data_IF_569023858176
#
_entry.id   IF_569023858176
#
_cell.length_a   1.000
_cell.length_b   1.000
_cell.length_c   1.000
_cell.angle_alpha   90.00
_cell.angle_beta   90.00
_cell.angle_gamma   90.00
#
_symmetry.space_group_name_H-M   'P 1'
#
loop_
_entity.id
_entity.type
_entity.pdbx_description
1 polymer ?
#
# COMPACT_ATOMS: atom_id res chain seq x y z
N UNK A 1 -52.44 -10.38 17.12
CA UNK A 1 -51.13 -10.27 16.41
C UNK A 1 -50.58 -9.17 15.96
N UNK A 2 -51.05 -8.29 15.41
CA UNK A 2 -51.06 -7.25 14.72
C UNK A 2 -49.69 -6.00 15.18
N UNK A 3 -50.14 -5.64 16.74
CA UNK A 3 -49.46 -5.24 17.62
C UNK A 3 -47.85 -5.58 18.01
N UNK A 4 -47.82 -6.80 17.84
CA UNK A 4 -46.57 -7.63 17.67
C UNK A 4 -45.92 -7.35 16.48
N UNK A 5 -46.56 -7.52 15.48
CA UNK A 5 -45.62 -6.96 14.51
C UNK A 5 -45.27 -5.49 14.12
N UNK A 6 -45.92 -4.67 14.60
CA UNK A 6 -45.92 -3.32 14.55
C UNK A 6 -44.66 -3.21 15.40
N UNK A 7 -44.51 -3.81 16.30
CA UNK A 7 -43.63 -3.42 17.58
C UNK A 7 -41.72 -4.39 17.23
N UNK A 8 -42.23 -5.29 16.05
CA UNK A 8 -40.83 -5.68 15.39
C UNK A 8 -40.50 -4.53 14.29
N UNK A 9 -41.42 -4.12 13.81
CA UNK A 9 -40.81 -3.20 12.25
C UNK A 9 -39.84 -1.89 13.17
N UNK A 10 -41.01 -1.39 14.24
CA UNK A 10 -40.06 -0.13 15.08
C UNK A 10 -39.17 -0.55 15.64
N UNK A 11 -38.52 -1.52 16.27
CA UNK A 11 -37.10 -1.82 16.35
C UNK A 11 -36.37 -2.34 15.31
N UNK A 12 -36.86 -2.86 14.89
CA UNK A 12 -35.79 -2.98 13.44
C UNK A 12 -34.93 -1.80 12.83
N UNK A 13 -36.26 -0.76 12.55
CA UNK A 13 -36.23 0.61 12.24
C UNK A 13 -35.02 1.64 13.04
N UNK A 14 -35.42 1.29 14.32
CA UNK A 14 -34.55 2.05 15.43
C UNK A 14 -33.18 1.39 15.39
N UNK A 15 -32.95 0.43 15.48
CA UNK A 15 -31.87 -1.01 14.86
C UNK A 15 -30.67 0.00 13.47
N UNK A 16 -31.49 -0.12 12.58
CA UNK A 16 -31.06 0.51 11.44
C UNK A 16 -30.96 2.32 11.73
N UNK A 17 -31.20 3.01 12.17
CA UNK A 17 -31.09 4.00 12.90
C UNK A 17 -29.88 4.70 13.43
N UNK A 18 -30.17 3.43 14.69
CA UNK A 18 -29.14 3.88 15.29
C UNK A 18 -27.48 3.41 14.60
N UNK A 19 -27.48 2.24 13.53
CA UNK A 19 -26.44 2.03 12.82
C UNK A 19 -26.13 3.22 12.06
N UNK A 20 -26.91 3.75 11.01
CA UNK A 20 -26.66 4.66 10.67
C UNK A 20 -26.01 6.08 10.83
N UNK A 21 -26.71 6.39 12.45
CA UNK A 21 -25.91 7.44 12.97
C UNK A 21 -24.74 7.28 13.78
N UNK A 22 -24.46 5.87 13.79
CA UNK A 22 -23.33 5.42 14.01
C UNK A 22 -22.24 5.37 13.34
N UNK A 23 -22.60 4.74 12.44
CA UNK A 23 -21.62 5.60 10.51
C UNK A 23 -21.44 6.94 10.38
N UNK A 24 -22.60 8.03 10.42
CA UNK A 24 -22.19 9.37 10.41
C UNK A 24 -21.10 9.86 11.49
N UNK A 25 -20.97 9.22 12.28
CA UNK A 25 -19.93 9.90 13.54
C UNK A 25 -18.41 9.89 13.23
N UNK A 26 -18.06 8.86 12.30
CA UNK A 26 -16.64 8.74 12.06
C UNK A 26 -16.16 10.43 11.88
N UNK A 27 -15.22 10.68 12.50
CA UNK A 27 -14.32 11.65 11.99
C UNK A 27 -12.98 11.34 11.09
N UNK A 28 -13.11 11.75 9.49
CA UNK A 28 -12.07 11.55 8.93
C UNK A 28 -10.93 12.19 9.11
N UNK A 29 -10.29 11.56 9.69
CA UNK A 29 -8.14 11.94 9.30
C UNK A 29 -7.68 11.58 8.21
N UNK A 30 -7.04 12.15 7.64
CA UNK A 30 -6.29 11.96 6.07
C UNK A 30 -5.51 10.89 6.56
N UNK A 31 -5.33 9.92 5.48
CA UNK A 31 -4.03 8.72 6.00
C UNK A 31 -3.16 9.09 5.00
N UNK A 32 -1.76 9.68 5.83
CA UNK A 32 -0.31 9.66 5.29
C UNK A 32 0.37 8.92 4.64
N UNK A 33 0.15 7.21 4.56
CA UNK A 33 0.71 6.34 3.75
C UNK A 33 0.18 6.61 2.11
N UNK A 34 1.12 6.25 1.68
CA UNK A 34 1.07 6.50 -0.27
C UNK A 34 0.55 4.98 -0.29
N UNK A 35 -0.30 4.97 -1.56
CA UNK A 35 -1.50 3.87 -1.63
C UNK A 35 -0.79 3.77 -3.30
N UNK A 36 -0.95 2.44 -3.46
CA UNK A 36 -0.60 1.56 -5.00
C UNK A 36 -1.61 0.68 -5.33
N UNK A 37 -2.00 1.08 -6.73
CA UNK A 37 -3.22 0.07 -7.46
C UNK A 37 -2.33 -0.59 -7.63
N UNK A 38 -1.52 -1.01 -7.92
CA UNK A 38 -0.70 -2.14 -8.48
C UNK A 38 0.49 -2.50 -6.92
N UNK A 39 -0.22 -2.95 -6.00
CA UNK A 39 0.43 -2.94 -4.52
C UNK A 39 0.70 -5.05 -4.64
N UNK A 40 -0.07 -5.42 -5.69
CA UNK A 40 0.84 -6.48 -5.66
C UNK A 40 1.50 -6.82 -6.40
N UNK A 41 2.45 -5.78 -6.99
CA UNK A 41 3.67 -5.68 -7.59
C UNK A 41 4.89 -5.41 -6.67
N UNK A 42 4.17 -4.52 -5.96
CA UNK A 42 5.52 -3.42 -4.78
C UNK A 42 4.97 -4.38 -2.89
N UNK A 43 4.49 -5.68 -2.89
CA UNK A 43 4.52 -6.34 -1.26
C UNK A 43 5.32 -5.83 -0.43
N UNK A 44 7.01 -5.71 -1.23
CA UNK A 44 7.85 -5.51 -0.34
C UNK A 44 7.48 -4.12 0.39
N UNK A 45 7.03 -3.40 -0.26
CA UNK A 45 7.03 -1.83 0.66
C UNK A 45 5.83 -1.86 1.77
N UNK A 46 4.75 -2.59 1.79
CA UNK A 46 3.67 -2.85 2.13
C UNK A 46 3.68 -3.87 3.54
N UNK A 47 4.72 -4.90 3.30
CA UNK A 47 4.85 -6.16 4.09
C UNK A 47 6.35 -6.56 4.36
N UNK A 48 6.72 -6.78 5.30
CA UNK A 48 8.47 -6.95 5.19
C UNK A 48 8.62 -8.61 4.87
N UNK A 49 8.18 -8.97 5.48
CA UNK A 49 7.87 -10.82 5.55
C UNK A 49 7.32 -11.04 4.01
N UNK A 50 7.60 -10.23 3.21
CA UNK A 50 7.45 -10.47 2.05
C UNK A 50 8.88 -10.69 1.29
N UNK A 51 9.75 -10.33 1.59
CA UNK A 51 10.88 -9.99 0.83
C UNK A 51 11.64 -11.53 0.90
N UNK A 52 12.03 -12.10 -0.08
CA UNK A 52 12.71 -13.47 -0.48
C UNK A 52 11.52 -14.03 -1.10
N UNK A 53 10.66 -13.57 -0.78
CA UNK A 53 9.39 -14.89 -1.50
C UNK A 53 9.33 -15.48 -2.30
N UNK A 54 10.05 -14.59 -3.23
CA UNK A 54 10.34 -15.23 -4.86
C UNK A 54 11.16 -16.18 -4.56
N UNK A 55 11.62 -17.01 -5.82
CA UNK A 55 12.37 -18.13 -6.12
C UNK A 55 13.71 -17.07 -6.46
N UNK A 56 13.87 -16.32 -7.61
CA UNK A 56 15.18 -15.02 -7.38
C UNK A 56 15.53 -14.18 -6.95
N UNK A 57 16.31 -13.61 -7.23
CA UNK A 57 16.27 -12.01 -6.73
C UNK A 57 15.03 -10.95 -7.63
N UNK A 58 14.39 -10.28 -6.96
CA UNK A 58 13.67 -9.80 -8.17
C UNK A 58 14.04 -7.94 -7.78
N UNK A 59 13.87 -7.11 -8.38
CA UNK A 59 13.99 -5.59 -8.77
C UNK A 59 12.68 -4.79 -8.68
N UNK A 60 11.89 -4.34 -8.49
CA UNK A 60 10.53 -3.28 -8.64
C UNK A 60 11.13 -1.97 -8.48
N UNK A 61 10.66 -1.10 -9.92
CA UNK A 61 10.14 0.78 -9.65
C UNK A 61 8.84 0.79 -10.01
N UNK A 62 8.50 1.69 -9.35
CA UNK A 62 7.30 2.24 -9.61
C UNK A 62 6.95 3.89 -9.39
N UNK A 63 6.17 4.73 -10.36
CA UNK A 63 6.31 5.48 -10.41
C UNK A 63 4.63 5.76 -10.24
N UNK A 64 4.09 6.65 -9.47
CA UNK A 64 2.51 7.36 -9.54
C UNK A 64 2.50 8.70 -9.36
N UNK A 65 1.60 8.84 -10.29
CA UNK A 65 1.02 10.17 -10.44
C UNK A 65 -0.27 10.33 -10.10
N UNK A 66 -0.72 11.12 -9.08
CA UNK A 66 -2.31 10.88 -8.09
C UNK A 66 -2.56 11.95 -8.44
N UNK A 67 -4.05 11.99 -9.21
CA UNK A 67 -5.34 13.43 -9.13
C UNK A 67 -4.44 14.36 -10.17
N UNK A 68 -4.20 14.04 -11.11
CA UNK A 68 -3.10 14.65 -12.13
C UNK A 68 -4.46 16.24 -12.21
N UNK A 69 -3.76 17.38 -12.66
CA UNK A 69 -4.65 18.76 -12.46
C UNK A 69 -4.78 19.25 -11.15
N UNK A 70 -4.10 18.60 -10.58
CA UNK A 70 -4.31 19.03 -8.84
C UNK A 70 -2.82 20.05 -8.98
N UNK A 71 -2.66 21.15 -8.42
CA UNK A 71 -1.80 21.75 -8.15
C UNK A 71 -0.75 21.28 -6.84
N UNK A 72 0.46 20.90 -7.19
CA UNK A 72 0.96 19.95 -5.50
C UNK A 72 0.39 18.49 -5.52
N UNK A 73 -0.38 17.96 -6.26
CA UNK A 73 -0.93 16.36 -6.09
C UNK A 73 0.13 15.73 -5.64
N UNK A 74 0.29 14.27 -5.25
CA UNK A 74 1.12 13.47 -4.90
C UNK A 74 1.71 13.03 -6.29
N UNK A 75 3.03 12.87 -6.11
CA UNK A 75 4.03 12.05 -6.96
C UNK A 75 4.49 11.19 -6.37
N UNK A 76 5.08 9.68 -6.34
CA UNK A 76 5.73 8.98 -6.01
C UNK A 76 6.34 8.42 -7.02
N UNK A 77 7.81 7.49 -6.27
CA UNK A 77 8.55 6.81 -6.84
C UNK A 77 9.21 6.16 -6.07
N UNK A 78 9.03 4.81 -6.28
CA UNK A 78 9.49 3.85 -5.32
C UNK A 78 10.35 2.49 -5.98
N UNK A 79 11.52 2.21 -5.56
CA UNK A 79 12.34 1.35 -5.48
C UNK A 79 12.57 0.00 -4.79
N UNK A 80 12.09 -0.90 -5.58
CA UNK A 80 12.50 -2.52 -4.16
C UNK A 80 13.20 -3.17 -4.64
N UNK A 81 14.17 -3.82 -4.05
CA UNK A 81 14.85 -4.87 -4.64
C UNK A 81 15.31 -6.25 -3.14
N UNK A 82 14.87 -7.14 -3.40
CA UNK A 82 15.04 -7.99 -2.74
C UNK A 82 15.24 -9.26 -3.21
N UNK A 83 15.92 -10.48 -2.37
CA UNK A 83 16.49 -11.77 -2.64
C UNK A 83 16.43 -13.07 -1.80
N UNK A 84 16.02 -14.14 -1.85
CA UNK A 84 16.28 -15.51 -0.80
C UNK A 84 17.23 -15.60 -0.70
N UNK A 85 18.12 -15.65 0.60
CA UNK A 85 19.49 -16.03 0.75
C UNK A 85 18.79 -17.57 1.83
N UNK A 86 20.22 -17.89 2.42
CA UNK A 86 20.42 -19.05 3.01
C UNK A 86 19.12 -20.32 2.61
N UNK A 87 19.56 -20.54 1.28
CA UNK A 87 18.93 -21.95 1.00
C UNK A 87 17.21 -21.38 1.46
N UNK A 88 17.05 -20.28 1.07
CA UNK A 88 15.54 -19.73 0.64
C UNK A 88 15.02 -19.62 2.11
N UNK A 89 15.14 -20.02 3.42
CA UNK A 89 15.08 -19.77 4.23
C UNK A 89 15.24 -18.22 5.17
N UNK A 90 15.79 -17.15 4.73
CA UNK A 90 16.11 -15.74 4.60
C UNK A 90 16.11 -15.54 3.69
N UNK A 91 15.20 -14.29 3.82
CA UNK A 91 15.16 -13.15 2.83
C UNK A 91 15.34 -11.75 3.22
N UNK A 92 16.34 -10.91 1.92
CA UNK A 92 16.53 -9.79 2.46
C UNK A 92 16.05 -8.66 0.97
N UNK A 93 16.14 -7.65 1.75
CA UNK A 93 15.43 -6.80 1.00
C UNK A 93 15.98 -4.96 1.20
N UNK A 94 15.65 -4.39 0.36
CA UNK A 94 16.17 -2.91 0.46
C UNK A 94 14.75 -2.24 -0.81
N UNK A 95 14.34 -0.84 -0.17
CA UNK A 95 13.41 -0.11 -0.97
C UNK A 95 13.86 1.19 -0.58
N UNK A 96 13.61 1.98 -1.61
CA UNK A 96 13.56 3.16 -1.57
C UNK A 96 12.50 4.18 -2.12
N UNK A 97 12.17 5.18 -1.30
CA UNK A 97 10.86 5.86 -2.21
C UNK A 97 10.88 7.45 -1.85
N UNK A 98 10.68 8.22 -3.08
CA UNK A 98 10.99 9.44 -3.21
C UNK A 98 9.11 10.13 -3.50
N UNK A 99 8.83 10.90 -2.24
CA UNK A 99 7.35 11.48 -2.69
C UNK A 99 6.99 12.69 -2.03
N UNK A 100 6.45 13.44 -3.27
CA UNK A 100 6.34 14.74 -3.69
C UNK A 100 4.61 15.28 -3.53
N UNK A 101 4.55 16.40 -1.90
CA UNK A 101 3.31 16.07 -1.91
C UNK A 101 3.19 17.64 -1.63
N UNK A 102 2.45 18.58 -2.32
CA UNK A 102 2.38 20.00 -2.11
C UNK A 102 3.75 21.06 -1.84
N UNK A 103 4.34 21.09 -0.82
CA UNK A 103 5.49 21.72 -0.33
C UNK A 103 6.68 20.82 0.27
N UNK A 104 6.23 19.55 0.33
CA UNK A 104 6.70 18.50 1.58
C UNK A 104 7.43 17.11 0.47
N UNK A 105 8.51 17.74 0.40
CA UNK A 105 9.54 16.50 -0.16
C UNK A 105 9.67 15.21 0.84
N UNK A 106 9.84 14.10 0.25
CA UNK A 106 10.07 12.65 1.43
C UNK A 106 11.03 11.65 0.65
N UNK A 107 11.84 11.60 1.41
CA UNK A 107 13.14 10.75 0.44
C UNK A 107 12.99 9.69 2.06
N UNK A 108 12.53 8.57 1.80
CA UNK A 108 12.48 6.95 2.50
C UNK A 108 13.46 5.99 1.78
N UNK A 109 13.90 5.48 2.96
CA UNK A 109 15.18 4.24 2.88
C UNK A 109 14.30 3.14 3.78
N UNK A 110 14.83 2.19 3.22
CA UNK A 110 13.60 0.82 3.58
C UNK A 110 14.74 0.07 3.93
N UNK A 111 15.47 -1.05 5.06
CA UNK A 111 16.14 -2.19 5.14
C UNK A 111 15.22 -3.10 5.45
N UNK A 112 14.87 -4.47 4.70
CA UNK A 112 13.86 -5.78 5.25
C UNK A 112 14.79 -6.84 5.48
N UNK A 113 14.34 -7.97 6.42
CA UNK A 113 14.72 -8.74 6.93
C UNK A 113 13.54 -10.08 6.85
N UNK A 114 13.69 -11.14 6.10
CA UNK A 114 12.60 -11.98 6.72
C UNK A 114 12.88 -13.56 6.94
N UNK A 115 12.61 -13.95 8.03
CA UNK A 115 12.75 -15.44 8.11
C UNK A 115 11.34 -16.10 7.80
N UNK A 116 11.58 -17.63 6.97
CA UNK A 116 11.20 -18.35 6.53
C UNK A 116 10.99 -19.88 6.93
N UNK A 117 9.63 -20.14 7.74
CA UNK A 117 9.32 -21.64 7.73
C UNK A 117 8.97 -22.11 6.43
N UNK A 118 9.59 -22.99 5.92
CA UNK A 118 9.33 -23.68 5.22
C UNK A 118 8.67 -25.16 4.85
N UNK A 119 7.79 -25.07 4.55
CA UNK A 119 6.63 -26.86 4.38
C UNK A 119 6.63 -26.92 3.11
N UNK A 120 6.40 -28.48 2.79
CA UNK A 120 6.49 -29.03 1.72
C UNK A 120 5.81 -28.31 0.36
N UNK A 121 4.82 -27.97 0.52
CA UNK A 121 4.12 -26.93 -0.35
C UNK A 121 3.60 -25.15 -0.14
N UNK A 122 3.57 -24.89 1.22
CA UNK A 122 3.52 -23.42 1.77
C UNK A 122 4.91 -22.96 2.31
N UNK A 123 4.91 -21.55 2.72
CA UNK A 123 5.99 -20.89 3.68
C UNK A 123 5.62 -19.81 4.22
N UNK A 124 5.56 -19.97 5.47
CA UNK A 124 5.12 -18.88 6.60
C UNK A 124 6.69 -17.99 7.07
N UNK A 125 6.39 -16.66 6.34
CA UNK A 125 7.47 -15.53 6.75
C UNK A 125 7.18 -15.01 8.22
N UNK A 126 7.85 -14.56 8.62
CA UNK A 126 7.85 -13.66 9.77
C UNK A 126 9.36 -12.13 9.39
N UNK A 127 9.38 -11.04 8.96
CA UNK A 127 10.00 -9.83 8.66
C UNK A 127 9.83 -8.61 9.57
N UNK A 128 11.02 -8.56 9.53
CA UNK A 128 11.62 -7.12 10.18
C UNK A 128 11.67 -5.80 9.52
N UNK A 129 11.26 -4.76 10.22
CA UNK A 129 12.02 -3.42 8.71
C UNK A 129 12.50 -2.85 9.50
N UNK A 130 13.65 -1.97 8.94
CA UNK A 130 14.45 -0.53 9.52
C UNK A 130 13.90 0.60 8.19
N UNK A 131 13.59 1.47 8.56
CA UNK A 131 13.07 2.51 8.18
C UNK A 131 13.94 3.97 8.46
N UNK A 132 14.45 4.81 7.37
CA UNK A 132 14.98 5.82 7.61
C UNK A 132 14.29 7.13 6.50
N UNK A 133 13.33 7.83 7.30
CA UNK A 133 12.84 9.24 6.54
C UNK A 133 13.38 10.54 6.44
N UNK A 134 13.58 11.26 5.46
CA UNK A 134 14.33 12.52 5.36
C UNK A 134 13.41 13.04 4.73
N UNK A 135 12.49 14.39 5.49
CA UNK A 135 11.46 15.03 5.32
C UNK A 135 12.16 16.42 4.93
N UNK A 136 11.73 17.17 4.16
CA UNK A 136 11.83 18.67 3.60
C UNK A 136 10.57 19.15 3.32
N UNK A 137 10.41 20.42 4.34
CA UNK A 137 9.02 21.24 3.96
C UNK A 137 9.63 22.60 3.65
N UNK A 138 9.28 23.00 2.12
CA UNK A 138 9.69 24.04 1.94
C UNK A 138 8.28 25.53 2.04
N UNK A 139 8.49 26.35 2.95
CA UNK A 139 7.48 26.93 3.66
C UNK A 139 7.46 27.93 2.90
N UNK A 140 8.62 28.55 2.17
CA UNK A 140 8.98 29.54 1.53
C UNK A 140 8.41 29.53 0.20
N UNK A 141 7.99 28.45 -0.25
CA UNK A 141 6.99 28.28 -1.49
C UNK A 141 5.82 28.25 -1.65
N UNK A 142 5.35 28.67 -0.33
CA UNK A 142 4.05 28.71 0.15
C UNK A 142 3.33 30.18 -0.11
N UNK A 143 1.83 30.35 -0.67
CA UNK A 143 1.53 31.53 -0.79
C UNK A 143 0.56 31.35 0.56
N UNK A 144 1.14 32.57 1.05
CA UNK A 144 0.37 32.47 2.65
C UNK A 144 -0.84 33.73 2.50
N UNK A 145 -1.82 33.83 3.16
CA UNK A 145 -2.86 34.56 3.02
C UNK A 145 -2.28 36.12 4.00
N UNK A 146 -1.39 35.78 4.69
CA UNK A 146 -0.73 37.40 5.52
C UNK A 146 0.56 36.91 4.95
N UNK A 147 1.11 37.61 4.68
CA UNK A 147 2.95 37.97 3.89
C UNK A 147 3.25 38.50 5.01
N UNK A 148 4.89 37.64 5.21
CA UNK A 148 5.68 37.92 6.54
C UNK A 148 4.99 37.21 7.88
N UNK A 149 4.27 36.57 7.81
CA UNK A 149 3.68 34.93 9.02
C UNK A 149 5.43 34.36 9.23
N UNK A 150 5.67 34.69 10.74
CA UNK A 150 7.08 34.32 11.39
C UNK A 150 6.82 32.36 10.94
N UNK A 151 5.91 32.39 11.05
CA UNK A 151 5.91 30.52 10.42
C UNK A 151 6.36 29.82 9.53
N UNK A 152 6.26 30.83 8.53
CA UNK A 152 6.48 30.33 7.22
C UNK A 152 7.80 31.22 6.71
N UNK A 153 8.83 31.92 7.26
CA UNK A 153 9.34 32.44 6.93
C UNK A 153 10.68 31.57 6.62
N UNK A 154 11.18 30.54 7.15
CA UNK A 154 12.05 29.56 6.89
C UNK A 154 11.63 28.03 6.12
N UNK A 155 12.30 27.26 5.65
CA UNK A 155 12.15 25.92 5.16
C UNK A 155 12.38 25.37 6.63
N UNK A 156 11.87 24.24 6.97
CA UNK A 156 12.17 23.10 7.76
C UNK A 156 12.56 21.68 7.21
N UNK A 157 13.76 21.79 7.41
CA UNK A 157 14.34 20.15 6.82
C UNK A 157 14.60 19.33 8.10
N UNK A 158 13.52 17.94 8.51
CA UNK A 158 13.92 17.28 9.61
C UNK A 158 14.49 15.77 9.54
N UNK A 159 16.05 16.16 9.24
CA UNK A 159 16.56 15.14 9.04
C UNK A 159 16.69 13.72 9.69
N UNK A 160 16.88 12.29 9.15
CA UNK A 160 17.07 10.92 10.03
C UNK A 160 15.92 11.05 10.55
N UNK A 161 14.42 10.51 10.49
CA UNK A 161 13.60 9.74 11.25
C UNK A 161 13.54 8.31 11.20
N UNK A 162 14.02 8.00 12.37
CA UNK A 162 14.45 6.17 11.97
C UNK A 162 12.99 5.75 12.28
N UNK A 163 12.61 4.98 11.84
CA UNK A 163 11.35 4.03 12.35
C UNK A 163 11.63 2.40 11.91
N UNK A 164 10.58 2.00 13.22
CA UNK A 164 11.13 0.49 12.41
C UNK A 164 9.21 -0.04 11.93
N UNK A 165 9.41 -1.69 11.65
CA UNK A 165 8.14 -2.30 11.27
C UNK A 165 7.97 -3.50 11.25
N UNK A 166 7.08 -4.99 11.37
CA UNK A 166 6.98 -6.01 11.49
C UNK A 166 6.46 -6.49 10.33
N UNK A 167 6.19 -7.43 9.99
CA UNK A 167 4.82 -8.44 9.35
C UNK A 167 4.97 -10.00 9.45
N UNK A 168 3.79 -10.82 8.96
CA UNK A 168 3.69 -11.92 8.98
C UNK A 168 2.83 -12.63 7.46
N UNK A 169 3.50 -13.49 6.81
CA UNK A 169 3.41 -13.70 5.21
C UNK A 169 3.18 -15.06 5.04
N UNK A 170 2.54 -15.89 4.97
CA UNK A 170 2.14 -17.42 4.50
C UNK A 170 1.92 -17.39 3.09
N UNK A 171 2.27 -18.18 2.54
CA UNK A 171 2.10 -18.64 0.87
C UNK A 171 2.72 -19.90 0.61
N UNK A 172 1.53 -20.21 -0.51
CA UNK A 172 1.78 -21.31 -1.57
C UNK A 172 1.92 -20.94 -2.79
N UNK A 173 1.44 -21.90 -3.60
CA UNK A 173 1.93 -21.68 -5.42
C UNK A 173 0.61 -21.05 -5.72
N UNK A 174 -0.88 -21.07 -4.82
CA UNK A 174 -2.23 -20.39 -5.97
C UNK A 174 -2.14 -19.23 -4.40
N UNK A 175 -1.73 -19.15 -3.01
CA UNK A 175 -2.83 -18.75 -2.08
C UNK A 175 -1.59 -17.97 -1.60
N UNK A 176 -2.15 -16.55 -1.06
CA UNK A 176 -1.50 -15.84 -0.26
C UNK A 176 -1.89 -15.09 0.57
N UNK A 177 -1.48 -14.53 2.23
CA UNK A 177 -1.74 -13.95 2.68
C UNK A 177 -0.95 -13.28 3.85
N UNK A 178 -0.92 -12.35 3.81
CA UNK A 178 -0.29 -11.21 5.34
C UNK A 178 -0.66 -10.21 5.98
N UNK A 179 -0.39 -10.06 7.19
CA UNK A 179 -0.44 -8.88 8.22
C UNK A 179 0.83 -8.02 7.97
N UNK A 180 0.90 -6.95 8.40
CA UNK A 180 1.96 -6.31 8.69
C UNK A 180 1.69 -4.83 9.65
N UNK A 181 2.67 -4.43 10.25
CA UNK A 181 2.98 -3.24 10.55
C UNK A 181 3.77 -2.13 10.30
N UNK A 182 3.73 -1.47 9.07
CA UNK A 182 5.34 -1.53 8.53
C UNK A 182 5.77 -0.43 9.21
N UNK A 183 5.08 0.64 10.41
CA UNK A 183 5.51 2.16 11.24
C UNK A 183 5.40 1.55 12.55
N UNK A 184 5.60 1.20 13.84
CA UNK A 184 5.71 1.39 15.19
C UNK A 184 6.28 2.32 16.14
N UNK A 185 7.12 3.14 15.53
CA UNK A 185 8.22 4.49 16.24
C UNK A 185 7.60 6.07 14.95
N UNK A 186 6.00 5.97 15.41
CA UNK A 186 5.48 7.30 14.62
C UNK A 186 6.11 8.63 15.55
N UNK A 187 7.06 9.12 15.50
CA UNK A 187 6.87 10.59 15.83
C UNK A 187 5.92 11.80 15.26
N UNK A 188 5.07 11.77 16.20
CA UNK A 188 4.01 13.09 15.55
C UNK A 188 4.48 13.87 15.32
N UNK A 189 4.58 14.47 13.97
CA UNK A 189 4.81 15.58 13.23
C UNK A 189 3.80 17.02 14.26
N UNK A 190 3.88 17.60 14.86
CA UNK A 190 3.04 18.84 15.55
C UNK A 190 3.99 19.96 14.58
N UNK A 191 3.19 20.76 13.77
CA UNK A 191 3.63 21.94 13.01
C UNK A 191 4.19 22.87 13.50
N UNK A 192 4.08 22.37 15.31
CA UNK A 192 4.63 23.89 15.88
C UNK A 192 6.30 23.11 16.33
N UNK A 193 6.98 21.99 16.19
CA UNK A 193 8.32 22.07 15.58
C UNK A 193 8.42 21.30 17.00
N UNK A 194 7.21 21.14 18.10
CA UNK A 194 7.90 20.93 19.59
C UNK A 194 7.53 19.39 19.56
N UNK A 195 8.60 18.05 19.64
CA UNK A 195 8.82 17.08 19.97
C UNK A 195 7.75 16.57 20.88
N UNK A 196 6.75 15.87 20.26
CA UNK A 196 5.14 15.67 21.66
C UNK A 196 6.01 14.28 22.71
N UNK A 197 6.18 14.75 23.59
CA UNK A 197 6.74 14.03 24.79
C UNK A 197 5.76 12.38 24.76
N UNK A 198 6.88 12.02 24.08
CA UNK A 198 6.28 10.01 23.89
C UNK A 198 5.97 9.54 25.72
N UNK A 199 6.07 10.26 26.45
CA UNK A 199 5.50 10.16 27.91
C UNK A 199 3.83 9.17 27.57
N UNK A 200 3.07 10.18 26.92
CA UNK A 200 1.94 9.69 27.41
C UNK A 200 1.86 8.56 26.38
N UNK A 201 0.99 7.70 26.16
CA UNK A 201 0.52 6.67 26.15
C UNK A 201 -0.47 6.31 24.87
N UNK A 202 0.25 7.09 23.44
CA UNK A 202 -0.50 7.35 22.06
C UNK A 202 0.17 6.56 21.15
N UNK A 203 1.23 5.85 21.50
CA UNK A 203 2.24 5.46 19.94
C UNK A 203 0.84 4.28 19.44
N UNK A 204 0.26 3.42 19.79
CA UNK A 204 -0.68 2.88 19.16
C UNK A 204 -1.44 3.13 18.32
N UNK A 205 -1.91 4.38 18.51
CA UNK A 205 -3.17 5.28 18.05
C UNK A 205 -2.45 5.59 16.51
N UNK A 206 -1.34 5.62 15.75
CA UNK A 206 -1.22 5.90 14.46
C UNK A 206 -0.82 4.83 13.72
N UNK A 207 -0.55 3.31 14.15
CA UNK A 207 0.14 2.55 13.85
C UNK A 207 -1.04 2.35 12.37
N UNK A 208 -0.47 1.82 11.20
CA UNK A 208 -1.25 1.65 10.21
C UNK A 208 -0.94 0.02 10.00
N UNK A 209 -2.36 -0.61 10.22
CA UNK A 209 -2.20 -2.29 9.82
C UNK A 209 -2.67 -2.23 8.43
N UNK A 210 -2.16 -3.45 7.65
CA UNK A 210 -2.35 -3.75 6.93
C UNK A 210 -2.41 -5.34 6.63
N UNK A 211 -3.63 -6.00 5.75
CA UNK A 211 -3.84 -7.15 5.39
C UNK A 211 -3.80 -7.36 3.86
N UNK A 212 -3.17 -8.03 3.54
CA UNK A 212 -3.41 -8.31 2.02
C UNK A 212 -3.38 -9.53 1.80
N UNK A 213 -4.60 -10.61 1.07
CA UNK A 213 -4.98 -11.84 0.35
C UNK A 213 -4.69 -11.43 -1.13
N UNK A 214 -4.96 -12.99 -1.56
CA UNK A 214 -4.99 -13.14 -2.95
C UNK A 214 -4.79 -14.79 -3.20
N UNK A 215 -5.83 -15.40 -4.33
CA UNK A 215 -5.79 -16.64 -4.46
C UNK A 215 -5.67 -16.69 -6.37
N UNK A 216 -4.90 -17.69 -6.81
CA UNK A 216 -5.05 -17.57 -7.98
C UNK A 216 -5.39 -18.87 -8.48
N UNK A 217 -6.58 -18.61 -9.32
CA UNK A 217 -7.74 -19.46 -9.82
C UNK A 217 -7.32 -19.86 -11.50
N UNK A 218 -6.96 -20.76 -12.30
CA UNK A 218 -6.56 -21.78 -13.19
C UNK A 218 -8.05 -21.93 -13.63
N UNK A 219 -8.49 -21.07 -14.28
CA UNK A 219 -10.14 -21.24 -15.41
C UNK A 219 -9.69 -21.77 -16.71
N UNK A 220 -8.70 -22.15 -16.99
CA UNK A 220 -8.18 -22.92 -18.14
C UNK A 220 -6.67 -22.77 -18.83
N UNK A 221 -6.14 -23.72 -19.67
CA UNK A 221 -4.22 -23.56 -19.75
C UNK A 221 -4.08 -22.33 -19.97
N UNK A 222 -4.79 -21.13 -20.96
CA UNK A 222 -4.53 -19.91 -21.30
C UNK A 222 -4.57 -18.65 -20.60
N UNK A 223 -5.79 -19.03 -19.37
CA UNK A 223 -6.62 -18.06 -18.73
C UNK A 223 -6.60 -18.43 -17.23
N UNK A 224 -5.52 -17.34 -16.64
CA UNK A 224 -5.28 -17.66 -15.33
C UNK A 224 -6.52 -16.08 -14.44
N UNK A 225 -7.30 -16.23 -12.83
CA UNK A 225 -7.99 -14.98 -12.30
C UNK A 225 -6.76 -14.90 -11.19
N UNK A 226 -6.57 -13.80 -10.35
CA UNK A 226 -5.82 -13.78 -9.29
C UNK A 226 -7.20 -12.94 -8.77
N UNK A 227 -8.08 -13.32 -8.16
CA UNK A 227 -8.95 -12.03 -7.21
C UNK A 227 -7.79 -11.67 -5.69
N UNK A 228 -7.81 -10.65 -5.44
CA UNK A 228 -6.55 -9.91 -4.48
C UNK A 228 -7.51 -8.96 -3.62
N UNK A 229 -7.68 -8.89 -1.95
CA UNK A 229 -8.07 -7.84 -0.98
C UNK A 229 -6.54 -7.53 -0.48
N UNK A 230 -6.95 -6.06 -0.45
CA UNK A 230 -5.85 -5.45 0.74
C UNK A 230 -6.74 -4.59 1.80
N UNK A 231 -6.83 -4.18 2.42
CA UNK A 231 -7.17 -3.89 3.75
C UNK A 231 -6.03 -3.11 4.65
N UNK A 232 -6.33 -1.67 4.58
CA UNK A 232 -6.01 -0.70 5.68
C UNK A 232 -6.62 -0.18 6.76
N UNK A 233 -6.11 -0.13 8.02
CA UNK A 233 -6.93 0.12 9.16
C UNK A 233 -5.72 1.21 9.76
N UNK A 234 -6.36 2.51 10.77
CA UNK A 234 -5.33 2.91 11.00
C UNK A 234 -6.71 3.61 12.23
N UNK A 235 -6.50 3.73 13.45
CA UNK A 235 -6.69 4.07 14.82
C UNK A 235 -7.83 5.55 14.21
N UNK A 236 -9.49 5.87 14.32
CA UNK A 236 -9.76 6.94 14.38
C UNK A 236 -10.11 6.95 12.48
N UNK A 237 -9.73 6.26 11.55
CA UNK A 237 -9.83 6.62 10.26
C UNK A 237 -10.97 5.89 10.09
N UNK A 238 -11.82 5.30 8.91
CA UNK A 238 -12.28 4.10 8.04
C UNK A 238 -11.46 3.14 7.94
N UNK A 239 -11.82 2.12 7.70
CA UNK A 239 -10.77 0.99 6.89
C UNK A 239 -10.98 1.37 5.50
N UNK A 240 -9.63 1.23 5.09
CA UNK A 240 -9.77 1.32 3.29
C UNK A 240 -9.64 0.24 2.88
N UNK A 241 -10.33 -0.43 1.83
CA UNK A 241 -10.24 -1.66 1.39
C UNK A 241 -9.75 -1.29 -0.28
N UNK A 242 -9.49 -1.85 -0.87
CA UNK A 242 -8.99 -2.59 -2.23
C UNK A 242 -9.09 -3.78 -2.33
N UNK A 243 -10.05 -3.73 -3.31
CA UNK A 243 -10.66 -5.18 -3.96
C UNK A 243 -10.37 -5.51 -5.35
N UNK A 244 -9.22 -6.27 -6.36
CA UNK A 244 -8.96 -6.27 -7.41
C UNK A 244 -9.43 -7.64 -8.33
N UNK A 245 -9.55 -7.42 -9.29
CA UNK A 245 -9.84 -9.36 -9.64
C UNK A 245 -8.61 -9.10 -11.49
N UNK A 246 -7.32 -9.63 -11.13
CA UNK A 246 -6.57 -9.51 -12.40
C UNK A 246 -6.78 -11.01 -13.30
N UNK A 247 -6.80 -11.01 -14.32
CA UNK A 247 -6.43 -11.97 -15.33
C UNK A 247 -5.40 -12.02 -15.90
N UNK A 248 -4.58 -13.05 -16.33
CA UNK A 248 -3.65 -13.24 -16.75
C UNK A 248 -3.71 -14.06 -18.27
N UNK A 249 -3.49 -13.84 -19.24
CA UNK A 249 -3.89 -14.32 -20.83
C UNK A 249 -2.44 -14.79 -21.36
N UNK A 250 -2.32 -16.12 -21.43
CA UNK A 250 -1.40 -16.95 -22.39
C UNK A 250 -0.20 -16.50 -21.51
N UNK A 251 0.16 -16.17 -20.19
CA UNK A 251 1.24 -16.05 -19.37
C UNK A 251 1.99 -14.84 -20.19
N UNK A 252 1.25 -13.81 -20.95
CA UNK A 252 1.88 -12.56 -21.64
C UNK A 252 1.08 -11.15 -21.63
N UNK A 253 0.03 -10.98 -21.39
CA UNK A 253 -0.99 -10.41 -20.76
C UNK A 253 -1.66 -10.04 -19.58
N UNK A 254 -1.73 -9.36 -19.08
CA UNK A 254 -2.79 -9.38 -17.85
C UNK A 254 -3.64 -7.91 -17.92
N UNK A 255 -5.17 -7.84 -17.56
CA UNK A 255 -6.15 -7.18 -17.51
C UNK A 255 -6.43 -7.47 -16.18
N UNK A 256 -6.31 -6.12 -15.22
CA UNK A 256 -7.02 -5.98 -14.23
C UNK A 256 -8.16 -4.91 -13.87
N UNK A 257 -9.04 -5.04 -13.20
CA UNK A 257 -10.37 -4.28 -12.54
C UNK A 257 -9.65 -4.13 -11.34
N UNK A 258 -9.75 -2.78 -10.22
CA UNK A 258 -10.10 -2.86 -9.01
C UNK A 258 -11.06 -1.87 -8.61
N UNK A 259 -11.24 -1.72 -7.03
CA UNK A 259 -12.14 -0.87 -6.09
C UNK A 259 -11.91 -0.40 -4.99
N UNK A 260 -11.55 0.65 -4.88
CA UNK A 260 -10.79 1.57 -3.28
C UNK A 260 -11.79 2.39 -2.98
N UNK A 261 -12.48 1.82 -1.58
CA UNK A 261 -13.21 2.30 -1.14
C UNK A 261 -13.07 4.08 -0.82
N UNK A 262 -13.89 4.82 -1.31
CA UNK A 262 -13.85 6.22 -1.11
C UNK A 262 -13.30 7.11 -1.89
N UNK A 263 -12.29 6.17 -2.57
CA UNK A 263 -11.54 6.80 -3.44
C UNK A 263 -11.64 6.67 -4.85
N UNK A 264 -11.37 5.25 -5.49
CA UNK A 264 -11.32 5.34 -6.83
C UNK A 264 -11.64 3.81 -7.40
N UNK A 265 -12.00 3.88 -8.90
CA UNK A 265 -12.00 2.74 -9.67
C UNK A 265 -10.68 2.52 -10.40
N UNK A 266 -10.11 1.19 -10.43
CA UNK A 266 -8.81 0.94 -11.50
C UNK A 266 -9.12 0.23 -12.47
N UNK A 267 -8.44 0.79 -13.39
CA UNK A 267 -8.31 -0.55 -14.75
C UNK A 267 -6.85 -0.88 -14.81
N UNK A 268 -6.15 -1.96 -14.88
CA UNK A 268 -4.57 -2.26 -15.26
C UNK A 268 -4.42 -3.07 -16.56
N UNK A 269 -3.46 -2.70 -17.31
CA UNK A 269 -2.28 -3.75 -18.13
C UNK A 269 -1.67 -3.66 -17.89
N UNK A 270 -1.47 -5.10 -17.89
CA UNK A 270 0.58 -5.38 -17.92
C UNK A 270 0.78 -6.15 -18.88
N UNK A 271 2.03 -6.29 -19.30
CA UNK A 271 3.11 -7.38 -20.05
C UNK A 271 3.85 -8.25 -19.60
N UNK A 272 3.68 -9.87 -19.60
CA UNK A 272 5.28 -10.07 -19.59
C UNK A 272 6.37 -9.92 -20.82
N UNK A 273 6.88 -8.73 -20.54
CA UNK A 273 8.09 -8.69 -21.75
C UNK A 273 9.03 -9.76 -22.38
N UNK A 274 9.67 -10.02 -21.38
CA UNK A 274 10.61 -11.75 -21.52
C UNK A 274 9.88 -12.51 -20.19
N UNK A 275 10.62 -13.46 -20.08
CA UNK A 275 9.82 -14.32 -19.00
C UNK A 275 11.21 -13.72 -17.50
N UNK A 276 11.60 -12.45 -17.49
CA UNK A 276 12.37 -12.02 -16.70
C UNK A 276 11.68 -10.51 -16.41
N UNK A 277 10.98 -9.86 -17.48
CA UNK A 277 10.65 -8.66 -17.14
C UNK A 277 9.19 -7.99 -17.49
N UNK A 278 8.58 -7.73 -16.40
CA UNK A 278 7.26 -7.48 -16.34
C UNK A 278 7.06 -5.93 -16.76
N UNK A 279 5.95 -5.16 -17.14
CA UNK A 279 5.83 -3.97 -17.49
C UNK A 279 4.11 -3.63 -17.13
N UNK A 280 3.86 -3.14 -16.61
CA UNK A 280 2.54 -3.16 -15.89
C UNK A 280 1.95 -0.91 -15.96
N UNK A 281 1.14 -0.95 -16.39
CA UNK A 281 0.03 0.27 -15.92
C UNK A 281 -1.40 0.40 -15.38
N UNK A 282 -1.42 1.00 -14.66
CA UNK A 282 -2.54 1.57 -14.21
C UNK A 282 -3.65 2.58 -14.18
N UNK A 283 -4.77 3.25 -14.06
CA UNK A 283 -5.22 4.46 -13.97
C UNK A 283 -6.53 4.23 -13.44
N UNK A 284 -6.72 5.39 -12.25
CA UNK A 284 -7.51 5.28 -10.92
C UNK A 284 -8.44 6.34 -11.70
N UNK A 285 -9.60 6.14 -11.48
CA UNK A 285 -10.97 6.45 -12.05
C UNK A 285 -11.59 6.76 -10.41
N UNK A 286 -10.76 8.62 -10.50
CA UNK A 286 -11.77 9.10 -8.80
C UNK A 286 -13.01 9.07 -8.63
N UNK A 287 -13.87 8.53 -7.70
CA UNK A 287 -14.97 8.56 -7.54
C UNK A 287 -15.37 9.20 -5.92
N UNK A 288 -14.20 9.96 -5.72
CA UNK A 288 -14.52 10.98 -4.43
C UNK A 288 -14.76 12.33 -5.32
N UNK A 289 -15.60 13.09 -4.06
CA UNK A 289 -15.46 15.20 -4.59
C UNK A 289 -14.65 15.30 -5.01
N UNK A 290 -13.12 14.43 -5.14
CA UNK A 290 -11.90 15.42 -5.71
C UNK A 290 -12.10 15.23 -7.16
N UNK A 291 -12.78 14.04 -8.07
CA UNK A 291 -13.56 13.54 -9.51
C UNK A 291 -13.42 15.06 -10.10
N UNK A 292 -14.56 16.01 -8.90
CA UNK A 292 -14.27 17.78 -10.11
C UNK A 292 -13.37 18.47 -10.33
N UNK A 293 -11.68 17.57 -9.54
CA UNK A 293 -10.70 18.37 -9.45
C UNK A 293 -9.39 18.36 -10.71
N UNK A 294 -9.72 16.93 -10.71
CA UNK A 294 -8.53 16.12 -11.18
C UNK A 294 -9.19 14.88 -12.59
N UNK A 295 -7.58 14.71 -13.15
CA UNK A 295 -8.22 13.87 -14.14
C UNK A 295 -8.02 12.08 -14.24
N UNK A 296 -7.65 11.94 -13.02
CA UNK A 296 -7.32 10.60 -12.17
C UNK A 296 -5.96 10.44 -11.80
N UNK A 297 -5.65 9.33 -11.80
CA UNK A 297 -4.13 8.64 -11.18
C UNK A 297 -4.09 7.65 -12.08
N UNK A 298 -2.09 7.80 -12.24
CA UNK A 298 -1.72 7.26 -13.35
C UNK A 298 -0.52 6.41 -12.46
N UNK A 299 0.03 5.08 -12.95
CA UNK A 299 1.02 4.50 -12.08
C UNK A 299 1.53 3.40 -13.27
N UNK A 300 2.84 3.31 -13.35
CA UNK A 300 3.45 2.94 -13.77
C UNK A 300 4.12 1.91 -13.21
N UNK A 301 4.83 0.22 -13.72
CA UNK A 301 5.50 -0.46 -12.66
C UNK A 301 6.29 -1.27 -13.86
N UNK A 302 7.73 -1.39 -13.65
CA UNK A 302 8.28 -2.17 -14.34
C UNK A 302 8.91 -3.18 -13.36
N UNK A 303 8.98 -4.73 -12.99
CA UNK A 303 9.83 -5.56 -12.46
C UNK A 303 10.62 -6.07 -13.12
N UNK A 304 11.71 -6.89 -12.52
CA UNK A 304 12.66 -7.26 -13.21
C UNK A 304 13.56 -8.69 -12.22
N UNK A 305 12.91 -10.01 -12.69
CA UNK A 305 13.46 -11.42 -11.65
C UNK A 305 14.60 -11.48 -12.23
N UNK A 306 15.98 -11.48 -11.60
CA UNK A 306 17.36 -12.04 -11.94
C UNK A 306 17.33 -13.49 -12.08
N UNK A 307 16.92 -14.28 -12.41
CA UNK A 307 16.96 -15.64 -13.12
C UNK A 307 18.20 -16.15 -13.62
N UNK A 308 19.08 -17.17 -12.95
CA UNK A 308 19.62 -17.91 -13.10
C UNK A 308 19.40 -19.25 -13.67
N UNK A 309 18.29 -19.70 -13.74
CA UNK A 309 17.68 -20.85 -14.52
C UNK A 309 17.10 -20.31 -15.46
N UNK A 310 16.87 -21.26 -16.26
CA UNK A 310 16.35 -20.99 -18.23
C UNK A 310 15.23 -21.28 -18.21
N UNK A 311 15.17 -22.57 -17.58
CA UNK A 311 14.06 -23.83 -17.38
C UNK A 311 12.97 -23.60 -16.42
N UNK A 312 13.33 -22.45 -15.50
CA UNK A 312 12.01 -22.49 -14.35
C UNK A 312 11.17 -21.82 -15.10
N UNK A 313 9.72 -22.66 -14.46
CA UNK A 313 8.24 -22.14 -14.72
C UNK A 313 7.86 -20.51 -14.27
N UNK A 314 7.57 -19.80 -14.33
CA UNK A 314 7.29 -18.31 -13.61
C UNK A 314 6.44 -19.29 -12.67
N UNK A 315 6.42 -18.69 -11.20
CA UNK A 315 5.11 -19.32 -10.50
C UNK A 315 4.01 -18.04 -10.51
N UNK A 316 2.67 -18.54 -10.78
CA UNK A 316 1.35 -18.09 -11.19
C UNK A 316 0.97 -17.41 -9.79
N UNK A 317 1.78 -17.25 -8.67
CA UNK A 317 1.43 -16.45 -7.80
C UNK A 317 1.65 -15.06 -7.67
N UNK A 318 2.99 -14.70 -8.84
CA UNK A 318 3.53 -13.33 -8.59
C UNK A 318 3.15 -11.91 -10.36
N UNK A 319 1.66 -12.81 -10.84
CA UNK A 319 1.37 -11.68 -11.58
C UNK A 319 0.02 -11.34 -11.06
#
# INVERSE_FOLDING_TARGET
MELLLQRGYKNRMRICAIMVFICCSIRVQAQFEPMFTQYMFNETFINPAYVGSHENPAATLLYRNQWVGINGAPVTQTFTFHAPVADRRLGLGISAMNENIGVTHQLTAKVNAAYRLLFPNSALSFGLQGEFTNQEIKYTELNTITPGDNQFLSDQERHFRPNAGFGMYYYNDKFYAGISVPRVLENILDPSGKEHDSRTNKGFQYWHYYFATGVVLELNEDLKMKPSLMMKAVQNAPVEMDIDANFMIKDFLWLGCGFRTGDALSAMIGFQLTKQMRFGYSYDFTVSKLQRYNSGSHEFTLSYEFRTDKNKVISTRYF
#
